data_IF_340629532967
#
_entry.id   IF_340629532967
#
_cell.length_a   1.000
_cell.length_b   1.000
_cell.length_c   1.000
_cell.angle_alpha   90.00
_cell.angle_beta   90.00
_cell.angle_gamma   90.00
#
_symmetry.space_group_name_H-M   'P 1'
#
loop_
_entity.id
_entity.type
_entity.pdbx_description
1 polymer ?
#
# COMPACT_ATOMS: atom_id res chain seq x y z
N UNK A 1 -17.76 23.09 0.91
CA UNK A 1 -19.11 21.94 -0.11
C UNK A 1 -18.61 20.69 -0.03
N UNK A 2 -16.96 20.19 0.42
CA UNK A 2 -16.89 19.25 -0.07
C UNK A 2 -16.59 17.77 0.70
N UNK A 3 -17.32 18.27 2.56
CA UNK A 3 -17.37 17.25 3.23
C UNK A 3 -18.19 16.48 2.96
N UNK A 4 -19.88 16.77 2.16
CA UNK A 4 -20.70 16.06 2.48
C UNK A 4 -20.71 14.88 1.50
N UNK A 5 -19.98 14.51 0.16
CA UNK A 5 -19.85 13.56 -1.03
C UNK A 5 -19.38 12.20 -0.39
N UNK A 6 -18.40 12.61 0.79
CA UNK A 6 -17.85 10.98 1.22
C UNK A 6 -19.14 10.29 2.17
N UNK A 7 -20.08 10.96 2.67
CA UNK A 7 -20.44 10.37 3.95
C UNK A 7 -22.06 9.29 2.98
N UNK A 8 -21.78 9.75 1.93
CA UNK A 8 -23.14 9.11 1.01
C UNK A 8 -22.83 8.34 0.05
N UNK A 9 -21.55 7.67 -0.02
CA UNK A 9 -20.76 6.46 -0.83
C UNK A 9 -21.36 5.16 -0.76
N UNK A 10 -21.76 4.86 0.68
CA UNK A 10 -22.13 3.62 1.14
C UNK A 10 -23.73 3.20 1.23
N UNK A 11 -24.39 4.77 0.76
CA UNK A 11 -25.76 5.19 0.50
C UNK A 11 -26.02 4.76 -0.86
N UNK A 12 -25.14 5.13 -1.98
CA UNK A 12 -25.63 5.19 -2.90
C UNK A 12 -25.07 3.72 -3.86
N UNK A 13 -24.06 3.28 -2.73
CA UNK A 13 -23.72 1.38 -2.93
C UNK A 13 -24.87 0.71 -2.58
N UNK A 14 -25.58 0.86 -1.29
CA UNK A 14 -26.34 0.53 -1.01
C UNK A 14 -27.88 0.60 -2.05
N UNK A 15 -27.68 1.25 -2.92
CA UNK A 15 -29.01 2.14 -3.78
C UNK A 15 -29.03 1.06 -4.88
N UNK A 16 -27.28 1.11 -5.32
CA UNK A 16 -27.20 0.33 -6.26
C UNK A 16 -27.32 -1.23 -6.18
N UNK A 17 -27.24 -1.48 -4.90
CA UNK A 17 -27.20 -3.17 -4.36
C UNK A 17 -28.83 -3.43 -4.26
N UNK A 18 -29.93 -2.53 -3.85
CA UNK A 18 -31.40 -3.28 -3.85
C UNK A 18 -31.60 -3.01 -5.20
N UNK A 19 -31.18 -1.92 -6.32
CA UNK A 19 -31.48 -2.26 -7.77
C UNK A 19 -30.67 -3.71 -8.33
N UNK A 20 -29.63 -4.28 -7.91
CA UNK A 20 -29.39 -5.31 -7.90
C UNK A 20 -30.33 -6.85 -7.48
N UNK A 21 -30.41 -6.35 -6.49
CA UNK A 21 -31.41 -7.43 -5.90
C UNK A 21 -32.83 -7.90 -6.70
N UNK A 22 -33.10 -6.53 -6.55
CA UNK A 22 -34.64 -5.96 -7.93
C UNK A 22 -34.32 -6.69 -9.22
N UNK A 23 -33.28 -6.88 -9.71
CA UNK A 23 -32.75 -7.30 -10.85
C UNK A 23 -31.82 -8.93 -10.83
N UNK A 24 -32.16 -9.86 -9.55
CA UNK A 24 -31.31 -10.75 -9.32
C UNK A 24 -29.93 -11.13 -9.43
N UNK A 25 -28.95 -9.85 -9.33
CA UNK A 25 -27.70 -9.42 -9.87
C UNK A 25 -26.85 -9.40 -8.22
N UNK A 26 -27.00 -10.31 -7.61
CA UNK A 26 -25.71 -9.96 -6.05
C UNK A 26 -24.71 -10.14 -6.55
N UNK A 27 -23.94 -9.27 -5.19
CA UNK A 27 -22.86 -9.28 -5.53
C UNK A 27 -22.18 -10.21 -4.49
N UNK A 28 -21.06 -11.06 -4.63
CA UNK A 28 -20.35 -11.82 -4.28
C UNK A 28 -19.70 -11.07 -2.60
N UNK A 29 -19.54 -11.83 -1.73
CA UNK A 29 -19.48 -11.52 -0.61
C UNK A 29 -17.99 -11.08 -0.62
N UNK A 30 -17.44 -11.12 -0.92
CA UNK A 30 -16.32 -10.88 -1.19
C UNK A 30 -15.57 -9.20 -1.12
N UNK A 31 -16.21 -9.08 -3.00
CA UNK A 31 -16.94 -7.47 -3.38
C UNK A 31 -17.48 -6.45 -2.20
N UNK A 32 -18.30 -7.46 -1.40
CA UNK A 32 -19.39 -6.33 -0.08
C UNK A 32 -18.43 -6.07 1.20
N UNK A 33 -17.48 -7.51 1.35
CA UNK A 33 -16.64 -7.38 2.50
C UNK A 33 -15.61 -5.75 2.30
N UNK A 34 -15.06 -6.09 0.88
CA UNK A 34 -13.86 -5.05 0.72
C UNK A 34 -14.50 -3.55 0.14
N UNK A 35 -15.91 -3.48 -0.01
CA UNK A 35 -16.64 -2.39 -0.49
C UNK A 35 -16.80 -1.78 1.51
N UNK A 36 -17.27 -2.39 2.39
CA UNK A 36 -17.67 -2.36 3.60
C UNK A 36 -16.75 -2.26 4.72
N UNK A 37 -15.25 -2.08 4.20
CA UNK A 37 -14.35 -2.44 4.96
C UNK A 37 -14.00 -1.60 5.96
N UNK A 38 -14.16 -0.59 5.73
CA UNK A 38 -14.40 1.07 6.53
C UNK A 38 -15.38 1.18 7.30
N UNK A 39 -16.70 0.48 7.74
CA UNK A 39 -17.44 1.12 8.26
C UNK A 39 -17.36 -0.06 9.75
N UNK A 40 -17.85 0.90 10.64
CA UNK A 40 -17.36 0.59 11.74
C UNK A 40 -18.43 -0.40 12.51
N UNK A 41 -18.08 -1.75 13.34
CA UNK A 41 -19.06 -2.36 13.60
C UNK A 41 -19.36 -1.79 14.81
N UNK A 42 -20.31 -2.40 15.79
CA UNK A 42 -20.69 -1.55 16.94
C UNK A 42 -20.14 -3.03 17.44
N UNK A 43 -20.50 -3.72 18.60
CA UNK A 43 -20.31 -4.51 19.35
C UNK A 43 -19.44 -5.77 19.26
N UNK A 44 -19.52 -6.16 18.26
CA UNK A 44 -18.93 -7.50 17.75
C UNK A 44 -18.27 -7.13 16.12
N UNK A 45 -17.34 -7.15 16.51
CA UNK A 45 -16.01 -7.31 15.36
C UNK A 45 -16.75 -8.34 14.22
N UNK A 46 -17.19 -9.08 14.39
CA UNK A 46 -17.91 -10.45 13.75
C UNK A 46 -18.70 -9.73 12.86
N UNK A 47 -19.00 -9.15 13.19
CA UNK A 47 -20.61 -8.48 12.66
C UNK A 47 -20.77 -7.81 11.07
N UNK A 48 -19.24 -7.48 10.89
CA UNK A 48 -18.44 -7.03 9.03
C UNK A 48 -18.85 -8.02 8.24
N UNK A 49 -19.22 -9.43 8.42
CA UNK A 49 -19.25 -10.37 7.61
C UNK A 49 -20.49 -10.74 7.87
N UNK A 50 -20.95 -11.01 9.33
CA UNK A 50 -22.26 -11.76 9.34
C UNK A 50 -23.28 -10.92 8.28
N UNK A 51 -23.42 -9.55 8.78
CA UNK A 51 -24.28 -8.53 8.18
C UNK A 51 -24.11 -8.40 6.87
N UNK A 52 -23.31 -8.96 5.98
CA UNK A 52 -23.35 -8.49 4.57
C UNK A 52 -23.82 -10.19 4.05
N UNK A 53 -23.88 -11.43 4.44
CA UNK A 53 -24.58 -12.41 4.06
C UNK A 53 -25.33 -12.60 3.50
N UNK A 54 -26.72 -11.90 4.12
CA UNK A 54 -27.76 -12.04 3.49
C UNK A 54 -28.32 -11.02 2.03
N UNK A 55 -27.22 -10.20 1.81
CA UNK A 55 -26.95 -9.48 1.00
C UNK A 55 -26.18 -10.15 -0.12
N UNK A 56 -25.19 -11.24 -0.03
CA UNK A 56 -24.48 -11.70 -0.83
C UNK A 56 -24.99 -12.48 -2.06
N UNK A 57 -24.32 -13.27 -2.90
CA UNK A 57 -24.85 -13.81 -4.20
C UNK A 57 -24.36 -15.72 -2.84
N UNK A 58 -23.11 -15.66 -2.36
CA UNK A 58 -22.74 -16.87 -2.15
C UNK A 58 -22.85 -16.73 -0.33
N UNK A 59 -23.41 -15.89 0.24
CA UNK A 59 -23.93 -15.83 1.44
C UNK A 59 -24.23 -17.42 1.82
N UNK A 60 -25.02 -18.07 0.83
CA UNK A 60 -25.37 -19.20 1.76
C UNK A 60 -24.10 -20.29 1.54
N UNK A 61 -23.56 -20.24 1.64
CA UNK A 61 -21.98 -21.03 1.52
C UNK A 61 -21.56 -21.39 2.89
N UNK A 62 -21.45 -22.63 3.55
CA UNK A 62 -21.91 -23.05 5.18
C UNK A 62 -20.02 -22.55 5.49
N UNK A 63 -19.05 -22.65 4.76
CA UNK A 63 -17.70 -21.97 5.49
C UNK A 63 -18.17 -20.73 5.78
N UNK A 64 -19.54 -19.94 4.97
CA UNK A 64 -19.97 -18.06 5.88
C UNK A 64 -20.62 -17.67 6.57
N UNK A 65 -21.16 -19.65 7.50
CA UNK A 65 -22.31 -19.31 8.64
C UNK A 65 -21.84 -18.39 9.63
N UNK A 66 -22.85 -17.98 10.48
CA UNK A 66 -22.43 -16.84 11.23
C UNK A 66 -21.93 -17.97 12.82
N UNK A 67 -20.92 -17.24 13.52
CA UNK A 67 -20.33 -18.11 14.74
C UNK A 67 -19.96 -17.19 15.81
N UNK A 68 -20.42 -16.92 16.82
CA UNK A 68 -20.57 -15.82 17.77
C UNK A 68 -19.81 -16.97 19.19
N UNK A 69 -19.27 -18.25 18.79
CA UNK A 69 -18.91 -18.84 19.97
C UNK A 69 -17.29 -19.48 19.32
N UNK A 70 -16.44 -19.51 18.66
CA UNK A 70 -15.47 -19.87 18.31
C UNK A 70 -14.33 -18.16 18.79
N UNK A 71 -12.86 -18.19 18.57
CA UNK A 71 -11.81 -16.81 18.33
C UNK A 71 -12.28 -16.59 16.91
N UNK A 72 -12.16 -15.15 16.70
CA UNK A 72 -12.52 -14.27 15.86
C UNK A 72 -11.51 -14.77 14.78
N UNK A 73 -10.07 -15.03 14.98
CA UNK A 73 -9.25 -15.65 14.20
C UNK A 73 -9.57 -17.03 13.17
N UNK A 74 -10.40 -18.18 14.15
CA UNK A 74 -11.03 -19.05 13.74
C UNK A 74 -12.03 -18.52 12.04
N UNK A 75 -12.61 -17.25 12.62
CA UNK A 75 -14.13 -17.03 11.60
C UNK A 75 -12.97 -16.17 10.59
N UNK A 76 -12.19 -15.68 10.52
CA UNK A 76 -11.75 -14.86 9.71
C UNK A 76 -10.42 -16.00 8.66
N UNK A 77 -10.11 -16.97 9.30
CA UNK A 77 -9.45 -17.79 8.37
C UNK A 77 -10.47 -18.71 7.38
N UNK A 78 -11.59 -18.88 8.21
CA UNK A 78 -12.55 -19.30 7.41
C UNK A 78 -13.54 -18.76 6.27
N UNK A 79 -13.34 -17.38 6.53
CA UNK A 79 -13.79 -17.03 5.74
C UNK A 79 -12.80 -16.66 4.57
N UNK A 80 -11.54 -16.51 4.67
CA UNK A 80 -10.51 -16.54 3.46
C UNK A 80 -10.25 -17.52 2.62
N UNK A 81 -10.22 -18.90 3.47
CA UNK A 81 -10.35 -20.30 3.05
C UNK A 81 -11.82 -20.18 2.05
N UNK A 82 -12.63 -20.04 2.60
CA UNK A 82 -14.40 -19.93 1.64
C UNK A 82 -13.39 -19.12 -0.34
N UNK A 83 -13.03 -17.92 0.44
CA UNK A 83 -12.75 -16.67 -0.58
C UNK A 83 -11.41 -17.42 -1.63
N UNK A 84 -11.07 -18.45 -0.86
CA UNK A 84 -9.82 -18.69 -1.70
C UNK A 84 -10.05 -19.95 -2.41
N UNK A 85 -11.22 -20.84 -2.33
CA UNK A 85 -11.94 -21.60 -2.63
C UNK A 85 -12.33 -21.43 -4.20
N UNK A 86 -13.30 -19.99 -3.89
CA UNK A 86 -14.02 -19.32 -4.56
C UNK A 86 -12.88 -18.59 -6.09
N UNK A 87 -11.98 -18.41 -6.10
CA UNK A 87 -10.71 -18.07 -6.98
C UNK A 87 -10.49 -16.45 -6.66
N UNK A 88 -10.95 -16.04 -5.29
CA UNK A 88 -10.02 -15.26 -4.61
C UNK A 88 -8.80 -14.83 -4.20
N UNK A 89 -8.01 -15.79 -4.54
CA UNK A 89 -6.59 -16.22 -4.06
C UNK A 89 -5.75 -14.76 -4.38
N UNK A 90 -5.81 -13.92 -5.26
CA UNK A 90 -4.82 -12.64 -5.69
C UNK A 90 -5.76 -11.71 -4.80
N UNK A 91 -6.66 -11.52 -4.55
CA UNK A 91 -7.57 -10.25 -4.34
C UNK A 91 -6.96 -10.37 -2.71
N UNK A 92 -6.81 -11.80 -1.86
CA UNK A 92 -6.69 -11.95 -0.49
C UNK A 92 -5.15 -11.38 -0.68
N UNK A 93 -4.05 -12.17 -1.39
CA UNK A 93 -2.74 -11.37 -1.55
C UNK A 93 -2.67 -10.18 -1.44
N UNK A 94 -3.18 -9.31 -2.50
CA UNK A 94 -3.83 -8.44 -2.50
C UNK A 94 -3.96 -7.52 -1.04
N UNK A 95 -5.03 -7.84 -0.28
CA UNK A 95 -5.12 -7.49 0.89
C UNK A 95 -4.24 -7.74 2.05
N UNK A 96 -3.28 -8.60 1.98
CA UNK A 96 -2.54 -9.21 3.03
C UNK A 96 -1.30 -8.68 3.32
N UNK A 97 -0.70 -8.53 4.06
CA UNK A 97 0.97 -8.36 3.96
C UNK A 97 1.24 -6.81 4.96
N UNK A 98 0.37 -5.82 4.41
CA UNK A 98 0.51 -4.82 4.22
C UNK A 98 1.17 -4.18 6.17
N UNK A 99 0.99 -4.81 6.84
CA UNK A 99 0.82 -4.39 8.38
C UNK A 99 1.91 -5.68 9.17
N UNK A 100 2.28 -6.68 9.25
CA UNK A 100 2.01 -7.57 10.15
C UNK A 100 4.05 -7.30 10.46
N UNK A 101 3.93 -7.54 11.40
CA UNK A 101 5.58 -7.67 11.76
C UNK A 101 5.57 -9.20 12.07
N UNK A 102 7.20 -9.96 11.58
CA UNK A 102 7.06 -11.21 11.94
C UNK A 102 7.47 -11.41 13.25
N UNK A 103 6.23 -12.67 13.69
CA UNK A 103 6.17 -12.87 14.88
C UNK A 103 4.90 -12.56 15.90
N UNK A 104 3.91 -11.43 14.66
CA UNK A 104 2.66 -10.77 16.14
C UNK A 104 1.21 -11.16 15.04
N UNK A 105 0.95 -11.72 14.16
CA UNK A 105 0.16 -12.07 13.27
C UNK A 105 -0.82 -13.64 14.10
N UNK A 106 -1.79 -13.30 14.39
CA UNK A 106 -2.44 -15.20 14.64
C UNK A 106 -2.80 -15.45 13.56
N UNK A 107 -3.08 -14.75 12.37
CA UNK A 107 -3.37 -15.04 10.69
C UNK A 107 -2.62 -15.71 9.77
N UNK A 108 -2.67 -16.27 8.87
CA UNK A 108 -1.50 -16.53 8.07
C UNK A 108 -1.02 -15.30 7.16
N UNK A 109 0.08 -15.40 6.49
CA UNK A 109 0.12 -13.87 5.86
C UNK A 109 -0.41 -13.61 4.73
N UNK A 110 -1.07 -14.72 4.15
CA UNK A 110 -1.77 -14.31 3.36
C UNK A 110 -3.19 -13.68 3.32
N UNK A 111 -3.82 -13.96 4.48
CA UNK A 111 -5.12 -13.85 5.64
C UNK A 111 -4.95 -12.61 5.47
N UNK A 112 -6.06 -11.61 4.55
CA UNK A 112 -6.00 -10.31 5.68
C UNK A 112 -6.61 -9.94 6.90
N UNK A 113 -6.16 -9.02 7.23
CA UNK A 113 -6.83 -8.77 8.78
C UNK A 113 -8.11 -7.68 8.20
N UNK A 114 -9.53 -7.97 8.26
CA UNK A 114 -10.61 -7.28 7.49
C UNK A 114 -10.67 -6.79 9.36
N UNK A 115 -10.20 -6.44 10.25
CA UNK A 115 -10.67 -6.21 11.47
C UNK A 115 -9.95 -4.75 12.13
N UNK A 116 -8.60 -4.77 11.36
CA UNK A 116 -8.47 -3.24 11.38
C UNK A 116 -8.89 -2.69 10.67
N UNK A 117 -9.24 -0.75 11.01
CA UNK A 117 -9.54 0.42 10.25
C UNK A 117 -8.30 0.27 9.49
N UNK A 118 -7.85 -0.34 8.62
CA UNK A 118 -6.92 0.30 7.16
C UNK A 118 -7.79 0.42 6.21
N UNK A 119 -7.67 2.10 6.59
CA UNK A 119 -7.98 2.27 5.24
C UNK A 119 -7.35 1.61 3.86
N UNK A 120 -7.84 1.56 2.32
CA UNK A 120 -6.65 0.73 1.37
C UNK A 120 -5.09 1.52 1.36
N UNK A 121 -4.71 2.00 2.21
CA UNK A 121 -3.00 2.63 2.09
C UNK A 121 -2.73 1.57 1.98
N UNK A 122 -1.70 1.25 1.00
CA UNK A 122 -0.62 0.62 0.46
C UNK A 122 -1.18 -0.83 -0.30
N UNK A 123 -2.45 -0.59 -1.16
CA UNK A 123 -2.88 -1.22 -1.85
C UNK A 123 -2.52 -1.12 -3.26
N UNK A 124 -1.10 -1.80 -3.59
CA UNK A 124 -1.13 -1.34 -5.13
C UNK A 124 -1.95 -1.57 -6.32
N UNK A 125 -2.46 -2.61 -6.41
CA UNK A 125 -3.48 -3.57 -7.41
C UNK A 125 -4.78 -2.03 -7.61
N UNK A 126 -4.53 -1.23 -6.90
CA UNK A 126 -5.95 -0.12 -7.03
C UNK A 126 -5.70 1.36 -7.14
N UNK A 127 -4.51 1.61 -7.94
CA UNK A 127 -3.44 2.54 -8.37
C UNK A 127 -4.50 3.27 -9.33
N UNK A 128 -5.68 2.87 -9.95
CA UNK A 128 -6.20 3.19 -11.00
C UNK A 128 -6.86 4.52 -10.91
N UNK A 129 -7.45 4.93 -9.64
CA UNK A 129 -7.99 5.98 -8.92
C UNK A 129 -6.78 6.98 -8.66
N UNK A 130 -5.29 6.45 -9.26
CA UNK A 130 -4.27 7.79 -9.49
C UNK A 130 -3.87 8.02 -10.70
N UNK A 131 -4.44 7.41 -11.87
CA UNK A 131 -3.82 7.19 -13.13
C UNK A 131 -2.91 6.74 -13.39
N UNK A 132 -2.51 5.64 -12.65
CA UNK A 132 -1.89 4.33 -12.79
C UNK A 132 -1.92 2.94 -12.97
N UNK A 133 -2.04 2.21 -13.61
CA UNK A 133 -2.34 0.94 -14.18
C UNK A 133 -1.17 -0.23 -14.24
N UNK A 134 -1.15 -1.08 -13.50
CA UNK A 134 0.33 -1.82 -13.44
C UNK A 134 -0.14 -3.24 -13.94
N UNK A 135 1.06 -3.43 -14.38
CA UNK A 135 0.81 -4.48 -15.01
C UNK A 135 2.29 -5.61 -15.06
N UNK A 136 2.54 -5.82 -13.68
CA UNK A 136 3.89 -6.67 -13.60
C UNK A 136 4.04 -7.85 -14.16
N UNK A 137 3.02 -9.40 -13.97
CA UNK A 137 3.44 -9.82 -14.73
C UNK A 137 3.06 -10.04 -16.40
N UNK A 138 2.51 -8.97 -16.71
CA UNK A 138 2.39 -8.93 -18.30
C UNK A 138 1.13 -9.61 -18.71
N UNK A 139 1.28 -10.67 -19.81
CA UNK A 139 0.05 -11.57 -20.12
C UNK A 139 0.25 -13.39 -19.39
N UNK A 140 0.49 -13.66 -18.12
CA UNK A 140 1.04 -14.44 -17.83
C UNK A 140 -0.64 -14.72 -16.75
N UNK A 141 -1.03 -15.95 -17.12
CA UNK A 141 -2.14 -16.18 -16.17
C UNK A 141 -2.61 -16.67 -14.73
N UNK A 142 -3.08 -16.28 -13.82
CA UNK A 142 -3.31 -16.72 -12.76
C UNK A 142 -3.11 -17.94 -11.92
N UNK A 143 -2.23 -18.59 -11.52
CA UNK A 143 -1.73 -19.73 -11.03
C UNK A 143 -1.69 -19.81 -9.30
N UNK A 144 -3.34 -19.85 -8.91
CA UNK A 144 -3.18 -19.82 -7.58
C UNK A 144 -4.09 -20.91 -6.94
N UNK A 145 -3.42 -21.94 -6.25
CA UNK A 145 -4.38 -22.53 -5.88
C UNK A 145 -4.57 -23.05 -3.87
N UNK A 146 -5.71 -22.93 -3.29
CA UNK A 146 -5.40 -23.16 -1.80
C UNK A 146 -5.39 -24.49 -1.58
N UNK A 147 -4.49 -25.21 -0.55
CA UNK A 147 -4.17 -26.71 -0.64
C UNK A 147 -4.93 -26.78 0.91
N UNK A 148 -5.73 -27.22 0.62
CA UNK A 148 -6.41 -27.24 2.15
C UNK A 148 -6.03 -28.27 3.60
N UNK A 149 -5.05 -29.24 3.08
CA UNK A 149 -4.45 -29.86 3.74
C UNK A 149 -3.71 -29.56 4.51
N UNK A 150 -2.56 -28.13 3.59
CA UNK A 150 -1.87 -27.60 4.86
C UNK A 150 -2.07 -26.24 5.00
N UNK A 151 -3.51 -25.77 4.48
CA UNK A 151 -3.89 -24.36 4.72
C UNK A 151 -2.90 -22.89 4.20
N UNK A 152 -2.39 -23.83 3.24
CA UNK A 152 -1.27 -22.71 2.74
C UNK A 152 -2.07 -22.01 1.18
N UNK A 153 -1.48 -21.17 0.48
CA UNK A 153 -1.68 -20.68 -0.60
C UNK A 153 -0.46 -21.08 -1.59
N UNK A 154 -0.75 -22.32 -2.79
CA UNK A 154 0.11 -22.49 -3.45
C UNK A 154 0.09 -20.74 -4.61
N UNK A 155 1.29 -20.51 -4.70
CA UNK A 155 1.22 -19.13 -5.84
C UNK A 155 2.75 -19.55 -6.98
N UNK A 156 2.01 -19.50 -8.22
CA UNK A 156 3.26 -19.32 -9.07
C UNK A 156 4.16 -18.29 -9.02
N UNK A 157 5.59 -18.09 -9.13
CA UNK A 157 6.10 -16.61 -9.05
C UNK A 157 7.41 -16.61 -9.84
N UNK A 158 7.58 -15.38 -9.90
CA UNK A 158 9.40 -15.66 -10.48
C UNK A 158 9.68 -14.36 -9.63
N UNK A 159 10.49 -14.91 -9.59
CA UNK A 159 11.92 -13.93 -8.57
C UNK A 159 12.85 -13.18 -9.42
N UNK A 160 12.50 -11.92 -9.95
CA UNK A 160 12.98 -10.71 -10.36
C UNK A 160 14.21 -10.08 -9.61
N UNK A 161 14.12 -9.94 -8.39
CA UNK A 161 15.25 -9.24 -7.54
C UNK A 161 15.57 -9.63 -6.03
N UNK A 162 16.16 -9.14 -4.83
CA UNK A 162 16.67 -9.04 -3.81
C UNK A 162 16.62 -8.20 -3.09
N UNK A 163 15.79 -7.03 -1.95
CA UNK A 163 16.11 -6.54 -1.59
C UNK A 163 17.67 -6.15 -1.16
N UNK A 164 18.48 -5.23 -1.32
CA UNK A 164 19.67 -4.83 -1.11
C UNK A 164 19.91 -4.21 0.68
N UNK A 165 18.90 -2.66 -0.06
CA UNK A 165 19.42 -1.89 1.51
C UNK A 165 17.47 -1.17 1.65
N UNK A 166 17.44 -0.99 2.84
CA UNK A 166 16.50 -0.27 3.34
C UNK A 166 16.82 0.81 4.02
N UNK A 167 15.61 2.07 3.82
CA UNK A 167 15.73 3.22 4.68
C UNK A 167 15.34 2.97 5.76
N UNK A 168 16.11 3.60 6.86
CA UNK A 168 16.05 4.00 7.89
C UNK A 168 14.61 4.71 8.44
N UNK A 169 14.32 5.49 7.61
CA UNK A 169 12.89 6.39 8.01
C UNK A 169 12.27 5.88 6.88
N UNK A 170 11.18 5.89 7.80
CA UNK A 170 9.63 5.59 6.58
C UNK A 170 9.18 7.50 5.91
N UNK A 171 8.34 6.91 5.17
CA UNK A 171 7.48 7.98 4.61
C UNK A 171 6.20 8.60 5.78
N UNK A 172 6.49 9.20 6.98
CA UNK A 172 5.51 9.56 8.12
C UNK A 172 5.94 10.79 8.21
N UNK A 173 5.00 11.88 8.31
CA UNK A 173 4.84 13.61 8.29
C UNK A 173 6.19 13.90 9.49
N UNK A 174 6.55 12.91 10.72
CA UNK A 174 7.82 13.46 11.45
C UNK A 174 8.47 12.63 10.85
N UNK A 175 8.65 11.95 9.93
CA UNK A 175 10.11 11.74 9.24
C UNK A 175 10.58 12.24 8.43
N UNK A 176 9.78 12.83 7.38
CA UNK A 176 9.76 12.72 5.93
C UNK A 176 11.27 13.94 5.24
N UNK A 177 11.65 14.50 6.45
CA UNK A 177 12.55 15.11 5.86
C UNK A 177 13.93 14.83 5.84
N UNK A 178 13.71 13.31 6.92
CA UNK A 178 15.43 12.62 7.12
C UNK A 178 14.73 11.49 5.68
N UNK A 179 14.07 10.81 5.59
CA UNK A 179 13.54 9.94 5.04
C UNK A 179 13.95 10.38 2.93
N UNK A 180 13.56 12.09 2.72
CA UNK A 180 14.47 12.44 1.78
C UNK A 180 15.72 12.86 1.40
N UNK A 181 16.21 12.89 2.77
CA UNK A 181 17.53 13.22 2.65
C UNK A 181 18.39 11.86 2.09
N UNK A 182 17.94 10.69 3.20
CA UNK A 182 18.56 9.44 2.93
C UNK A 182 18.26 8.48 1.66
N UNK A 183 16.98 8.51 1.00
CA UNK A 183 16.45 8.67 -0.67
C UNK A 183 17.42 9.17 -1.51
N UNK A 184 17.80 10.42 -1.30
CA UNK A 184 18.58 11.29 -1.91
C UNK A 184 19.98 10.53 -2.02
N UNK A 185 20.30 10.00 -1.15
CA UNK A 185 21.51 9.55 -0.87
C UNK A 185 21.47 7.96 -1.16
N UNK A 186 20.62 7.68 -1.62
CA UNK A 186 20.69 5.99 -2.00
C UNK A 186 20.43 5.74 -3.38
N UNK A 187 19.39 6.80 -3.64
CA UNK A 187 19.21 6.94 -5.45
C UNK A 187 21.02 7.50 -5.89
N UNK A 188 21.60 8.26 -4.95
CA UNK A 188 22.89 9.14 -5.65
C UNK A 188 24.14 7.77 -5.78
N UNK A 189 23.87 6.77 -5.02
CA UNK A 189 24.80 5.64 -4.81
C UNK A 189 24.37 4.85 -5.85
N UNK A 190 23.20 4.62 -6.64
CA UNK A 190 23.50 3.95 -7.64
C UNK A 190 23.82 4.00 -8.67
N UNK A 191 25.24 3.74 -8.93
CA UNK A 191 25.80 4.19 -10.21
C UNK A 191 25.44 4.01 -11.89
N UNK A 192 24.61 2.80 -12.29
CA UNK A 192 24.12 2.42 -13.06
C UNK A 192 23.06 3.61 -13.87
N UNK A 193 22.34 4.49 -12.68
CA UNK A 193 21.69 5.29 -13.70
C UNK A 193 21.97 7.27 -13.81
N UNK A 194 22.25 7.58 -15.07
CA UNK A 194 22.15 8.75 -15.43
C UNK A 194 21.57 9.90 -14.57
N UNK A 195 22.29 11.18 -14.35
CA UNK A 195 22.32 12.18 -13.07
C UNK A 195 20.16 12.46 -13.77
N UNK A 196 19.98 12.46 -15.14
CA UNK A 196 18.13 12.68 -15.47
C UNK A 196 17.44 11.54 -14.59
N UNK A 197 17.76 10.40 -14.98
CA UNK A 197 17.26 9.53 -14.46
C UNK A 197 17.09 9.09 -12.76
N UNK A 198 17.85 9.53 -12.04
CA UNK A 198 18.10 10.44 -10.75
C UNK A 198 17.40 11.04 -10.35
N UNK A 199 17.06 12.07 -10.94
CA UNK A 199 15.91 13.10 -10.48
C UNK A 199 14.69 12.96 -10.95
N UNK A 200 14.58 11.92 -12.10
CA UNK A 200 13.42 11.40 -12.12
C UNK A 200 12.81 10.14 -10.86
N UNK A 201 13.88 9.34 -10.51
CA UNK A 201 13.43 8.80 -9.42
C UNK A 201 13.34 9.30 -8.40
N UNK A 202 13.93 10.60 -7.76
CA UNK A 202 13.59 10.88 -6.60
C UNK A 202 12.32 11.90 -6.37
N UNK A 203 11.47 11.97 -7.73
CA UNK A 203 10.40 12.40 -7.50
C UNK A 203 9.34 11.54 -7.77
N UNK A 204 9.06 10.33 -8.60
CA UNK A 204 8.11 9.27 -8.79
C UNK A 204 8.15 7.91 -8.09
N UNK A 205 9.21 7.73 -7.39
CA UNK A 205 9.60 6.34 -6.90
C UNK A 205 9.25 6.98 -5.42
N UNK A 206 9.16 8.17 -4.78
CA UNK A 206 8.32 7.70 -3.70
C UNK A 206 6.70 7.79 -3.31
N UNK A 207 5.66 8.32 -4.72
CA UNK A 207 4.85 8.26 -4.52
C UNK A 207 4.17 7.16 -5.53
N UNK A 208 5.06 6.06 -5.71
CA UNK A 208 4.45 4.92 -6.11
C UNK A 208 4.39 5.46 -7.94
N UNK A 209 4.82 6.02 -8.48
CA UNK A 209 4.75 6.81 -9.94
C UNK A 209 3.42 7.18 -10.33
N UNK A 210 2.36 7.72 -9.02
CA UNK A 210 0.67 8.20 -9.10
C UNK A 210 1.12 9.52 -9.85
N UNK A 211 -0.21 10.12 -10.57
CA UNK A 211 -0.10 11.10 -11.13
C UNK A 211 -0.98 12.35 -10.59
N UNK A 212 -2.05 11.71 -9.83
CA UNK A 212 -2.97 12.69 -9.35
C UNK A 212 -2.94 12.49 -7.64
N UNK A 213 -3.32 12.67 -6.74
CA UNK A 213 -4.35 12.17 -5.79
C UNK A 213 -5.88 11.89 -5.81
N UNK A 214 -6.24 10.61 -5.17
CA UNK A 214 -7.60 10.17 -5.56
C UNK A 214 -8.48 10.79 -4.57
N UNK A 215 -8.67 11.65 -3.81
CA UNK A 215 -9.23 12.80 -2.69
C UNK A 215 -9.58 14.03 -3.85
N UNK A 216 -8.66 14.38 -5.26
CA UNK A 216 -8.44 15.56 -5.97
C UNK A 216 -9.21 15.43 -7.13
N UNK A 217 -9.81 17.18 -7.38
CA UNK A 217 -9.89 17.26 -8.88
C UNK A 217 -8.92 16.13 -10.08
N UNK A 218 -8.91 15.34 -10.81
CA UNK A 218 -8.33 14.61 -12.20
C UNK A 218 -7.53 16.16 -13.45
N UNK A 219 -7.42 17.18 -12.84
CA UNK A 219 -6.98 18.48 -13.39
C UNK A 219 -5.39 17.85 -13.47
N UNK A 220 -5.07 17.70 -14.82
CA UNK A 220 -3.19 17.73 -15.04
C UNK A 220 -2.51 18.59 -13.69
N UNK A 221 -1.91 17.74 -12.63
CA UNK A 221 -1.16 17.93 -11.91
C UNK A 221 0.42 17.85 -12.22
N UNK A 222 0.86 19.10 -12.19
CA UNK A 222 2.29 18.80 -12.42
C UNK A 222 3.47 18.81 -11.23
N UNK A 223 3.27 17.64 -11.40
CA UNK A 223 4.67 16.63 -10.49
C UNK A 223 5.74 17.16 -10.25
N UNK A 224 6.59 17.66 -10.74
CA UNK A 224 7.55 18.33 -10.85
C UNK A 224 7.72 19.87 -10.26
N UNK A 225 6.77 20.25 -10.78
CA UNK A 225 6.53 21.94 -9.76
C UNK A 225 6.35 21.64 -8.33
N UNK A 226 5.15 20.27 -7.81
CA UNK A 226 4.54 19.93 -6.77
C UNK A 226 5.81 19.24 -6.04
N UNK A 227 6.48 18.97 -6.23
CA UNK A 227 7.77 18.16 -5.95
C UNK A 227 8.71 19.10 -5.42
N UNK A 228 8.55 19.84 -5.88
CA UNK A 228 9.93 20.88 -6.45
C UNK A 228 9.36 21.81 -5.03
N UNK A 229 8.46 22.49 -5.07
CA UNK A 229 7.82 23.09 -3.56
C UNK A 229 7.47 22.51 -2.70
N UNK A 230 7.55 20.67 -2.92
CA UNK A 230 6.96 20.11 -1.39
C UNK A 230 8.79 20.05 -1.06
N UNK A 231 9.83 19.94 -1.70
CA UNK A 231 11.50 20.11 -1.51
C UNK A 231 11.49 20.29 -0.70
N UNK A 232 11.39 22.45 -1.11
CA UNK A 232 11.61 23.46 -0.73
C UNK A 232 10.92 23.94 0.99
N UNK A 233 9.63 23.81 0.87
CA UNK A 233 8.93 23.23 2.24
C UNK A 233 9.61 22.90 3.15
N UNK A 234 9.99 21.25 3.21
CA UNK A 234 10.88 20.54 3.89
C UNK A 234 12.10 21.14 4.74
N UNK A 235 13.09 21.69 3.62
CA UNK A 235 14.17 22.64 4.01
C UNK A 235 14.10 24.01 4.67
N UNK A 236 12.84 24.64 4.83
CA UNK A 236 12.30 25.65 5.48
C UNK A 236 11.87 24.91 6.60
N UNK A 237 11.51 23.64 6.83
CA UNK A 237 10.80 23.48 8.21
C UNK A 237 12.36 23.07 8.52
N UNK A 238 13.31 22.49 8.39
CA UNK A 238 14.07 21.93 8.93
C UNK A 238 15.16 23.15 9.62
N UNK A 239 15.32 23.73 8.88
CA UNK A 239 16.53 25.21 9.27
C UNK A 239 15.68 26.16 10.40
N UNK A 240 14.38 25.94 10.47
CA UNK A 240 12.88 26.69 11.39
C UNK A 240 13.80 25.73 12.74
N UNK A 241 13.60 24.32 12.68
CA UNK A 241 13.55 23.58 13.67
C UNK A 241 15.32 23.23 14.21
N UNK A 242 15.63 23.62 13.22
CA UNK A 242 17.40 23.79 13.96
C UNK A 242 17.60 25.04 14.77
N UNK A 243 17.07 26.30 14.12
CA UNK A 243 16.97 27.54 14.46
C UNK A 243 16.61 27.54 16.14
N UNK A 244 15.61 26.96 16.02
CA UNK A 244 14.49 26.69 17.83
C UNK A 244 15.48 26.26 18.40
N UNK A 245 15.96 24.87 17.99
CA UNK A 245 17.19 24.17 18.74
C UNK A 245 18.23 24.95 19.66
N UNK A 246 19.02 25.68 18.90
CA UNK A 246 19.90 26.76 18.50
C UNK A 246 19.87 27.76 19.67
N UNK A 247 18.74 27.88 20.21
CA UNK A 247 18.54 28.82 21.07
C UNK A 247 18.45 28.95 22.48
N UNK A 248 18.79 27.87 23.05
CA UNK A 248 18.80 26.87 24.16
C UNK A 248 19.00 27.34 25.39
N UNK A 249 20.36 28.38 25.19
CA UNK A 249 20.83 29.10 26.48
C UNK A 249 20.48 30.19 25.97
N UNK A 250 19.74 31.37 26.80
CA UNK A 250 19.88 32.71 27.22
C UNK A 250 18.86 33.68 26.28
N UNK A 251 17.94 33.87 26.41
CA UNK A 251 17.18 35.29 26.26
C UNK A 251 16.49 35.85 27.04
N UNK A 252 16.72 36.91 28.02
CA UNK A 252 15.66 37.56 29.33
C UNK A 252 14.87 38.34 27.88
N UNK A 253 14.08 38.79 28.48
CA UNK A 253 12.58 39.13 28.28
C UNK A 253 13.32 41.23 27.51
N UNK A 254 12.79 40.66 25.98
CA UNK A 254 12.78 41.95 25.37
C UNK A 254 11.49 42.24 24.86
N UNK A 255 10.62 42.88 25.31
CA UNK A 255 9.10 43.09 24.56
C UNK A 255 9.87 44.00 23.18
N UNK A 256 9.23 43.67 21.85
CA UNK A 256 9.11 44.27 20.87
C UNK A 256 8.11 43.61 19.99
N UNK A 257 7.08 44.74 20.04
CA UNK A 257 6.25 44.86 19.19
C UNK A 257 6.45 44.43 17.51
N UNK A 258 5.62 44.07 16.68
CA UNK A 258 5.37 43.97 15.35
C UNK A 258 6.51 43.28 14.45
N UNK A 259 6.29 41.97 13.87
CA UNK A 259 5.91 41.90 12.41
C UNK A 259 4.75 40.89 11.88
N UNK A 260 3.44 41.07 12.22
CA UNK A 260 2.39 40.24 11.72
C UNK A 260 2.10 40.96 10.11
N UNK A 261 2.89 40.69 8.92
CA UNK A 261 2.57 40.63 7.60
C UNK A 261 3.51 40.45 6.81
N UNK A 262 3.62 39.16 6.29
CA UNK A 262 4.82 38.63 5.26
C UNK A 262 3.92 37.21 4.70
N UNK A 263 2.84 36.95 5.30
CA UNK A 263 2.60 35.22 5.10
C UNK A 263 1.56 35.59 3.55
N UNK A 264 1.26 36.36 3.30
CA UNK A 264 -0.14 36.62 2.29
C UNK A 264 0.92 37.23 1.05
N UNK A 265 1.72 36.77 0.09
CA UNK A 265 2.26 36.79 -1.51
C UNK A 265 1.86 36.04 -2.03
N UNK A 266 1.11 36.21 -3.03
CA UNK A 266 0.17 35.21 -3.61
C UNK A 266 1.46 34.02 -4.50
N UNK A 267 2.45 34.51 -4.70
CA UNK A 267 3.78 33.50 -4.86
C UNK A 267 4.11 32.52 -3.60
N UNK A 268 3.86 32.89 -1.90
CA UNK A 268 3.95 32.01 -1.44
C UNK A 268 2.87 31.19 -1.37
N UNK A 269 1.53 31.49 -1.32
CA UNK A 269 0.19 31.10 -1.33
C UNK A 269 0.29 29.93 -2.48
N UNK A 270 0.70 29.90 -3.39
CA UNK A 270 0.77 29.02 -4.62
C UNK A 270 1.85 27.66 -4.23
N UNK A 271 3.07 28.26 -4.01
CA UNK A 271 3.72 27.53 -3.46
C UNK A 271 3.42 26.28 -2.53
N UNK A 272 2.88 26.82 -1.45
CA UNK A 272 2.22 26.20 -0.11
C UNK A 272 1.18 25.15 -1.06
N UNK A 273 0.15 25.38 -1.83
CA UNK A 273 -0.77 25.24 -2.67
C UNK A 273 0.00 23.67 -3.48
N UNK A 274 0.92 23.98 -4.28
CA UNK A 274 1.50 22.60 -5.06
C UNK A 274 2.28 21.95 -4.42
N UNK A 275 3.11 22.45 -2.86
CA UNK A 275 3.02 21.60 -1.87
C UNK A 275 2.01 20.25 -1.14
N UNK A 276 1.18 21.30 -1.00
CA UNK A 276 0.05 20.27 -0.55
C UNK A 276 -0.57 19.10 -1.49
N UNK A 277 -0.19 19.11 -2.68
CA UNK A 277 -0.65 18.28 -4.22
C UNK A 277 0.40 17.27 -3.67
N UNK A 278 2.07 17.58 -3.38
CA UNK A 278 2.75 16.16 -3.59
C UNK A 278 2.39 15.42 -2.20
N UNK A 279 2.07 16.25 -1.31
CA UNK A 279 2.22 15.84 -0.09
C UNK A 279 0.82 14.67 0.35
N UNK A 280 -0.25 15.29 -0.31
CA UNK A 280 -1.52 14.17 -0.57
C UNK A 280 -0.84 13.04 -1.34
N UNK A 281 -0.30 12.93 -2.29
CA UNK A 281 0.06 11.80 -2.64
C UNK A 281 1.42 10.70 -1.83
N UNK A 282 1.79 11.52 -0.79
CA UNK A 282 2.71 10.78 -0.10
C UNK A 282 1.61 10.42 1.24
N UNK A 283 0.64 10.90 1.26
CA UNK A 283 -0.50 10.71 2.48
C UNK A 283 -1.48 9.93 2.55
N UNK A 284 -2.15 9.87 1.37
CA UNK A 284 -3.26 8.90 0.67
C UNK A 284 -2.83 7.18 0.81
N UNK A 285 -1.88 7.14 0.27
CA UNK A 285 -1.57 5.40 -0.02
C UNK A 285 -0.23 4.82 0.17
N UNK A 286 0.67 5.54 0.64
CA UNK A 286 1.67 4.75 1.27
C UNK A 286 2.63 5.16 2.36
N UNK A 287 1.64 5.69 2.76
CA UNK A 287 2.56 6.13 4.59
C UNK A 287 3.01 5.12 5.26
N UNK A 288 4.44 5.21 6.06
CA UNK A 288 4.80 4.20 6.97
C UNK A 288 5.79 3.81 5.90
N UNK A 289 5.80 3.59 4.63
CA UNK A 289 6.45 3.01 3.43
C UNK A 289 7.93 3.43 3.69
N UNK A 290 8.85 2.34 3.27
CA UNK A 290 9.83 2.60 3.61
C UNK A 290 10.54 2.56 1.44
N UNK A 291 11.75 3.38 1.84
CA UNK A 291 12.61 3.42 0.50
C UNK A 291 13.55 2.15 0.71
N UNK A 292 13.83 1.35 -0.53
CA UNK A 292 14.64 0.22 -1.12
C UNK A 292 15.01 0.43 -2.05
N UNK A 293 16.47 -0.44 -2.31
CA UNK A 293 16.97 -0.48 -3.58
C UNK A 293 17.41 -1.75 -3.20
N UNK A 294 17.44 -2.67 -4.54
CA UNK A 294 17.67 -4.17 -4.49
C UNK A 294 19.04 -4.29 -5.41
N UNK A 295 19.40 -5.52 -5.37
CA UNK A 295 20.85 -5.98 -5.55
C UNK A 295 21.10 -5.89 -7.51
N UNK A 296 19.91 -5.70 -7.84
CA UNK A 296 20.49 -5.24 -9.41
C UNK A 296 20.34 -3.79 -9.98
N UNK A 297 20.58 -3.07 -8.44
CA UNK A 297 20.43 -1.25 -8.27
C UNK A 297 19.32 -1.33 -8.91
N UNK A 298 18.18 -1.90 -9.10
CA UNK A 298 16.70 -0.74 -9.10
C UNK A 298 16.40 -0.39 -7.79
N UNK A 299 15.22 0.35 -7.33
CA UNK A 299 14.81 1.15 -6.39
C UNK A 299 13.87 1.20 -6.77
N UNK A 300 12.88 1.84 -5.46
CA UNK A 300 11.60 1.07 -4.98
C UNK A 300 10.92 1.75 -3.78
N UNK A 301 9.85 1.43 -3.16
CA UNK A 301 9.57 1.81 -2.29
C UNK A 301 8.87 0.05 -1.63
N UNK A 302 8.46 -0.10 -0.42
CA UNK A 302 7.62 -1.46 0.12
C UNK A 302 6.87 -0.75 1.75
N UNK A 303 6.05 -1.89 2.20
CA UNK A 303 6.00 -1.94 3.62
C UNK A 303 6.81 -1.95 4.76
N UNK A 304 6.42 -1.03 5.84
CA UNK A 304 7.66 -0.54 7.22
C UNK A 304 8.45 -2.19 7.24
N UNK A 305 8.02 -3.29 7.28
CA UNK A 305 8.78 -4.57 7.95
C UNK A 305 9.28 -4.85 6.84
N UNK A 306 9.60 -4.28 5.42
CA UNK A 306 10.58 -4.73 4.92
C UNK A 306 12.01 -4.99 5.13
N UNK A 307 12.92 -5.88 4.76
CA UNK A 307 14.69 -6.09 5.63
C UNK A 307 15.39 -6.23 4.40
N UNK A 308 16.41 -6.37 4.33
CA UNK A 308 17.60 -6.47 3.12
C UNK A 308 17.52 -8.13 3.50
N UNK A 309 17.87 -8.65 2.36
CA UNK A 309 17.56 -10.06 2.16
C UNK A 309 16.26 -10.77 1.68
N UNK A 310 14.64 -10.35 2.14
CA UNK A 310 13.80 -10.15 1.20
C UNK A 310 13.73 -10.25 -0.50
N UNK A 311 13.25 -11.55 -0.42
CA UNK A 311 12.44 -11.54 -2.57
C UNK A 311 11.98 -10.88 -3.12
N UNK A 312 11.73 -10.32 -4.52
CA UNK A 312 11.29 -9.26 -5.04
C UNK A 312 10.24 -10.47 -5.95
N UNK A 313 9.27 -10.64 -6.15
CA UNK A 313 8.41 -11.85 -6.43
C UNK A 313 7.10 -11.25 -7.39
N UNK A 314 7.28 -11.69 -8.67
CA UNK A 314 5.66 -11.48 -9.34
C UNK A 314 5.24 -12.78 -9.12
N UNK A 315 3.84 -12.35 -9.12
CA UNK A 315 3.09 -13.71 -9.13
C UNK A 315 2.27 -13.52 -10.29
N UNK A 316 2.39 -14.97 -10.81
CA UNK A 316 1.74 -15.06 -12.25
C UNK A 316 -0.35 -14.62 -12.16
N UNK A 317 -0.31 -13.41 -12.98
CA UNK A 317 -1.59 -12.83 -13.27
C UNK A 317 -1.54 -11.67 -12.21
N UNK A 318 -0.63 -11.14 -11.33
CA UNK A 318 -0.64 -10.24 -10.77
C UNK A 318 -0.34 -9.13 -11.26
N UNK A 319 -0.75 -7.69 -10.51
CA UNK A 319 -0.62 -6.82 -11.14
C UNK A 319 0.43 -5.85 -10.79
N UNK A 320 1.08 -6.18 -9.36
CA UNK A 320 2.39 -5.46 -8.61
C UNK A 320 3.34 -7.06 -8.06
N UNK A 321 4.18 -6.09 -7.83
CA UNK A 321 5.42 -7.55 -7.04
C UNK A 321 4.97 -7.47 -5.98
N UNK A 322 5.50 -8.39 -5.03
CA UNK A 322 4.85 -9.00 -3.91
C UNK A 322 6.48 -9.30 -3.07
N UNK A 323 6.83 -8.76 -1.66
CA UNK A 323 8.06 -8.80 -0.91
C UNK A 323 7.84 -10.43 -0.02
N UNK A 324 8.52 -11.05 -0.44
CA UNK A 324 8.70 -12.64 0.14
C UNK A 324 9.78 -12.65 1.29
N UNK A 325 9.28 -13.26 2.21
CA UNK A 325 10.64 -14.03 3.86
C UNK A 325 10.43 -15.30 3.60
N UNK A 326 11.43 -15.97 3.25
CA UNK A 326 11.82 -17.80 3.40
C UNK A 326 11.53 -17.75 5.15
N UNK A 327 10.72 -18.52 5.56
CA UNK A 327 10.00 -18.38 7.09
C UNK A 327 11.37 -19.85 7.48
N UNK A 328 11.96 -19.49 8.77
CA UNK A 328 12.69 -20.53 9.38
C UNK A 328 12.26 -21.55 9.32
N UNK A 329 11.14 -22.37 9.08
CA UNK A 329 10.62 -23.81 9.02
C UNK A 329 10.94 -24.57 8.44
N UNK A 330 11.21 -25.91 8.97
CA UNK A 330 11.51 -26.94 8.10
C UNK A 330 10.85 -27.33 6.90
N UNK A 331 9.56 -26.77 6.67
CA UNK A 331 8.55 -27.75 6.00
C UNK A 331 8.88 -26.62 4.84
N UNK A 332 9.48 -25.28 4.28
CA UNK A 332 9.90 -24.40 3.25
C UNK A 332 8.49 -23.59 3.18
N UNK A 333 7.86 -23.23 4.05
CA UNK A 333 7.00 -21.89 4.05
C UNK A 333 7.21 -20.69 3.99
N UNK A 334 7.15 -19.43 2.97
CA UNK A 334 7.22 -18.79 2.81
C UNK A 334 6.53 -17.74 3.31
N UNK A 335 7.04 -16.44 3.90
CA UNK A 335 6.19 -15.17 4.60
C UNK A 335 5.92 -14.18 3.61
N UNK A 336 4.55 -13.97 3.15
CA UNK A 336 4.41 -12.85 2.90
C UNK A 336 4.19 -11.44 3.48
N UNK A 337 5.58 -10.66 2.61
CA UNK A 337 5.82 -9.25 3.64
C UNK A 337 4.56 -8.45 2.89
N UNK A 338 4.24 -8.43 2.01
CA UNK A 338 3.33 -7.38 1.08
C UNK A 338 3.69 -6.91 -0.65
N UNK A 339 2.60 -5.93 -0.59
CA UNK A 339 2.74 -5.67 -2.30
C UNK A 339 4.15 -4.77 -1.84
N UNK A 340 5.07 -4.52 -3.07
CA UNK A 340 5.78 -3.10 -3.57
C UNK A 340 5.71 -2.20 -4.62
N UNK A 341 5.96 -1.40 -4.56
CA UNK A 341 7.20 -0.65 -5.95
C UNK A 341 8.06 -0.51 -6.14
N UNK A 342 8.33 -1.47 -7.30
CA UNK A 342 9.93 -1.58 -7.84
C UNK A 342 9.72 -0.76 -9.31
N UNK A 343 10.90 0.17 -9.52
CA UNK A 343 11.13 0.84 -10.78
C UNK A 343 11.55 0.13 -11.81
N UNK A 344 10.93 -0.36 -12.97
CA UNK A 344 11.48 -1.18 -13.93
C UNK A 344 10.60 -2.84 -13.86
N UNK A 345 10.06 -3.29 -13.21
CA UNK A 345 9.28 -4.12 -12.81
C UNK A 345 7.88 -3.63 -12.89
N UNK A 346 7.45 -2.85 -12.64
CA UNK A 346 5.68 -2.45 -12.41
C UNK A 346 4.96 -2.44 -13.67
N UNK A 347 5.70 -2.71 -14.80
CA UNK A 347 4.91 -2.73 -16.25
C UNK A 347 4.96 -4.17 -17.40
N UNK A 348 5.66 -4.98 -16.29
CA UNK A 348 5.88 -6.63 -17.22
C UNK A 348 7.13 -5.93 -17.81
N UNK A 349 8.06 -5.45 -17.50
CA UNK A 349 9.14 -4.82 -18.34
C UNK A 349 10.49 -5.91 -17.95
N UNK A 350 10.05 -6.83 -16.15
CA UNK A 350 11.00 -7.95 -15.55
C UNK A 350 10.51 -9.13 -16.18
N UNK A 351 9.04 -9.42 -17.00
CA UNK A 351 8.88 -10.69 -17.54
C UNK A 351 9.62 -11.07 -19.04
N UNK A 352 9.74 -9.39 -19.31
CA UNK A 352 10.35 -9.80 -20.75
C UNK A 352 12.05 -9.84 -20.74
N UNK A 353 12.86 -8.96 -19.64
CA UNK A 353 14.14 -9.27 -19.39
C UNK A 353 14.11 -10.40 -19.38
N UNK A 354 13.68 -11.35 -18.52
CA UNK A 354 13.80 -12.53 -18.32
C UNK A 354 13.24 -13.92 -19.23
N UNK A 355 13.14 -13.55 -20.10
CA UNK A 355 12.75 -14.41 -21.41
C UNK A 355 13.44 -15.80 -21.36
N UNK A 356 12.31 -17.16 -20.79
CA UNK A 356 12.62 -18.35 -20.73
C UNK A 356 12.54 -18.45 -18.73
N UNK A 357 12.09 -18.04 -18.17
CA UNK A 357 12.07 -17.82 -16.56
C UNK A 357 11.13 -19.36 -16.58
N UNK A 358 11.41 -19.86 -15.11
CA UNK A 358 10.82 -21.00 -14.59
C UNK A 358 10.32 -20.73 -13.71
N UNK A 359 8.47 -20.12 -14.30
CA UNK A 359 7.50 -19.96 -12.61
C UNK A 359 8.34 -20.67 -11.65
N UNK A 360 7.97 -20.36 -10.75
CA UNK A 360 8.02 -21.84 -9.38
C UNK A 360 7.20 -21.50 -8.26
N UNK A 361 6.95 -22.47 -7.96
CA UNK A 361 5.90 -22.77 -6.66
C UNK A 361 6.35 -22.29 -5.82
N UNK A 362 5.65 -20.93 -4.95
CA UNK A 362 5.64 -20.99 -3.56
C UNK A 362 4.56 -21.08 -2.96
N UNK A 363 4.88 -21.36 -1.42
CA UNK A 363 3.81 -22.15 -0.33
C UNK A 363 3.82 -21.12 0.81
N UNK A 364 2.81 -20.25 0.52
CA UNK A 364 2.29 -18.47 0.93
C UNK A 364 1.54 -19.59 2.92
N UNK A 365 2.82 -19.41 3.71
CA UNK A 365 2.51 -20.26 4.84
C UNK A 365 1.70 -19.30 6.20
N UNK A 366 1.04 -20.07 6.99
CA UNK A 366 1.09 -20.26 8.46
C UNK A 366 1.96 -19.78 9.64
N UNK A 367 1.77 -18.61 10.39
CA UNK A 367 2.85 -18.66 11.63
C UNK A 367 3.73 -19.85 11.36
#
# INVERSE_FOLDING_TARGET
MCAFAESWQPFMILTEHRECEATSQRWPLFRLIQTFRYVKTGKYQRDRFFALLGLALDGDNPLFEPDYDSPLEVVIRRFAQGFAQDGYGMELLYAAGLDKQEGDSRLPSWVPDWTEETSDRGNLSSAAGRGVIFSASGLLSSRICYLQDREVLEVCAICCDVIDCVSRFSNVPSQRSRYFQELDSMIEACKHFDLDRQQQLKKTVPIAGALHPESGSSALINITESYSAYRRVLRKDELKARSMRGTGKKAKTRTSSRRTSSEQSPAIIGMREKSKTYASLLDEYIVGWKFVTTKRGRCGIAPSSVLPGDSVEIFSGGKVPFILRDGLQPAGGTFLIGQCYIDGIMFGEAVEEFKGLREIPYYIDLS
#
